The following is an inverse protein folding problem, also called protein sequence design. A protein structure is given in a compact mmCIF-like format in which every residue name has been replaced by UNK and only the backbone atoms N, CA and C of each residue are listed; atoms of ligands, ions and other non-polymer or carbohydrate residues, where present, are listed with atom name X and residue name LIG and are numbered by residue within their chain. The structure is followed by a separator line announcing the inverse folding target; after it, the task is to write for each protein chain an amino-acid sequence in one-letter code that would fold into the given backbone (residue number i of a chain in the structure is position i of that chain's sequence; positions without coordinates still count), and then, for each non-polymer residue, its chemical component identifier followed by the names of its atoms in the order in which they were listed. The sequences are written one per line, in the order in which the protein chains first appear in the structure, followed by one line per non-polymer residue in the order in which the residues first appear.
data_IF_447214270631
#
_entry.id   IF_447214270631
#
_cell.length_a   1.000
_cell.length_b   1.000
_cell.length_c   1.000
_cell.angle_alpha   90.00
_cell.angle_beta   90.00
_cell.angle_gamma   90.00
#
_symmetry.space_group_name_H-M   'P 1'
#
loop_
_entity.id
_entity.type
_entity.pdbx_description
1 polymer ?
#
# COMPACT_ATOMS: atom_id res chain seq x y z
N UNK A 1 18.84 -5.94 -6.39
CA UNK A 1 18.80 -4.96 -5.71
C UNK A 1 18.96 -5.50 -4.29
N UNK A 2 20.49 -4.79 -3.87
CA UNK A 2 20.87 -5.18 -2.31
C UNK A 2 19.85 -4.59 -1.60
N UNK A 3 18.86 -5.68 -0.66
CA UNK A 3 18.27 -4.86 0.17
C UNK A 3 18.08 -3.36 1.42
N UNK A 4 19.62 -3.76 1.34
CA UNK A 4 20.61 -2.61 2.41
C UNK A 4 20.36 -1.13 2.11
N UNK A 5 19.90 -0.62 0.90
CA UNK A 5 19.15 1.01 0.39
C UNK A 5 20.71 1.22 -0.09
N UNK A 6 21.34 1.13 -0.60
CA UNK A 6 23.18 1.74 -0.35
C UNK A 6 23.02 2.22 -1.88
N UNK A 7 22.57 1.70 -2.98
CA UNK A 7 22.29 1.93 -4.28
C UNK A 7 21.04 2.03 -4.65
N UNK A 8 19.90 3.52 -4.46
CA UNK A 8 18.75 3.42 -4.83
C UNK A 8 18.81 3.92 -6.68
N UNK A 9 18.24 3.01 -6.99
CA UNK A 9 17.58 3.26 -8.43
C UNK A 9 16.20 4.22 -8.82
N UNK A 10 16.05 5.45 -9.29
CA UNK A 10 14.98 5.99 -9.71
C UNK A 10 14.00 4.98 -10.43
N UNK A 11 12.60 4.88 -10.29
CA UNK A 11 11.89 4.14 -11.09
C UNK A 11 11.53 4.99 -11.68
N UNK A 12 10.71 6.70 -11.30
CA UNK A 12 10.18 7.18 -12.30
C UNK A 12 10.80 8.78 -11.87
N UNK A 13 10.67 9.60 -12.30
CA UNK A 13 10.40 10.93 -12.15
C UNK A 13 8.86 11.75 -11.74
N UNK A 14 9.01 12.08 -10.67
CA UNK A 14 7.55 13.18 -10.50
C UNK A 14 8.09 13.93 -9.52
N UNK A 15 6.80 15.60 -9.34
CA UNK A 15 6.83 16.32 -8.47
C UNK A 15 6.52 16.04 -7.58
N UNK A 16 5.39 15.15 -7.27
CA UNK A 16 4.70 14.49 -6.35
C UNK A 16 5.16 12.60 -5.70
N UNK A 17 4.65 12.93 -4.32
CA UNK A 17 4.83 11.58 -4.19
C UNK A 17 3.55 10.61 -4.71
N UNK A 18 4.23 9.49 -5.38
CA UNK A 18 3.37 8.19 -5.25
C UNK A 18 2.52 7.41 -5.08
N UNK A 19 1.53 6.92 -4.92
CA UNK A 19 0.98 5.86 -3.69
C UNK A 19 1.26 4.69 -5.08
N UNK A 20 1.87 3.76 -4.27
CA UNK A 20 2.07 2.64 -5.16
C UNK A 20 2.56 1.61 -4.60
N UNK A 21 2.12 0.25 -5.25
CA UNK A 21 2.42 -0.97 -4.46
C UNK A 21 3.30 -2.13 -5.05
N UNK A 22 4.21 -2.52 -4.80
CA UNK A 22 4.76 -3.78 -5.53
C UNK A 22 4.11 -4.90 -5.35
N UNK A 23 4.47 -5.76 -6.88
CA UNK A 23 3.59 -7.10 -6.70
C UNK A 23 4.70 -7.93 -6.03
N UNK A 24 3.62 -8.61 -5.82
CA UNK A 24 4.12 -10.06 -5.02
C UNK A 24 4.91 -11.03 -5.12
N UNK A 25 5.62 -10.38 -6.04
CA UNK A 25 6.77 -11.23 -6.65
C UNK A 25 7.82 -10.09 -6.76
N UNK A 26 7.44 -8.46 -6.40
CA UNK A 26 8.51 -7.72 -6.31
C UNK A 26 8.94 -7.17 -8.49
N UNK A 27 8.62 -7.86 -9.37
CA UNK A 27 8.76 -7.97 -10.68
C UNK A 27 8.01 -6.09 -11.47
N UNK A 28 7.25 -5.67 -10.52
CA UNK A 28 6.14 -4.49 -11.29
C UNK A 28 6.18 -3.88 -9.80
N UNK A 29 5.78 -2.56 -10.38
CA UNK A 29 5.31 -1.54 -9.55
C UNK A 29 3.70 -1.34 -10.32
N UNK A 30 2.69 -1.51 -9.33
CA UNK A 30 0.88 -0.53 -9.78
C UNK A 30 1.84 0.89 -9.02
N UNK A 31 1.32 2.09 -9.50
CA UNK A 31 1.23 3.23 -8.76
C UNK A 31 0.43 4.35 -9.50
N UNK A 32 0.21 5.52 -8.51
CA UNK A 32 -0.69 5.81 -9.09
C UNK A 32 -0.51 7.56 -9.18
N UNK A 33 0.02 8.48 -9.78
CA UNK A 33 0.89 9.63 -10.19
C UNK A 33 -0.09 10.76 -10.59
N UNK A 34 0.05 11.92 -10.12
CA UNK A 34 -0.84 12.95 -10.47
C UNK A 34 -0.25 13.77 -12.02
N UNK A 35 -0.58 14.14 -12.89
CA UNK A 35 -0.11 14.34 -14.25
C UNK A 35 -0.72 16.20 -14.17
N UNK A 36 -0.11 16.72 -15.13
CA UNK A 36 -0.20 17.90 -15.51
C UNK A 36 -2.30 18.86 -16.15
N UNK A 37 -2.77 17.55 -16.00
CA UNK A 37 -4.36 17.94 -16.27
C UNK A 37 -5.13 17.32 -14.86
N UNK A 38 -4.41 17.41 -13.85
CA UNK A 38 -5.09 17.35 -12.30
C UNK A 38 -5.60 15.94 -12.39
N UNK A 39 -5.17 14.73 -13.29
CA UNK A 39 -5.80 13.44 -13.53
C UNK A 39 -5.06 12.72 -12.70
N UNK A 40 -5.47 11.37 -12.52
CA UNK A 40 -4.40 10.33 -11.59
C UNK A 40 -5.17 9.14 -12.32
N UNK A 41 -4.07 8.46 -12.60
CA UNK A 41 -4.66 7.21 -13.43
C UNK A 41 -3.72 6.30 -12.70
N UNK A 42 -3.84 4.80 -12.92
CA UNK A 42 -3.25 3.50 -12.13
C UNK A 42 -2.19 3.13 -13.54
N UNK A 43 -1.03 2.95 -13.04
CA UNK A 43 -0.29 2.68 -13.71
C UNK A 43 0.23 1.16 -13.29
N UNK A 44 1.22 0.77 -14.36
CA UNK A 44 1.93 -0.32 -13.99
C UNK A 44 3.47 -0.41 -15.03
N UNK A 45 4.19 -0.71 -14.32
CA UNK A 45 5.61 -1.04 -14.77
C UNK A 45 6.55 -2.38 -14.24
N UNK A 46 7.55 -2.64 -15.09
CA UNK A 46 8.46 -3.30 -14.83
C UNK A 46 9.46 -2.57 -13.85
N UNK A 47 9.68 -3.41 -12.55
CA UNK A 47 11.10 -2.59 -11.70
C UNK A 47 12.17 -3.00 -12.27
N UNK A 48 12.67 -3.87 -12.75
CA UNK A 48 14.13 -3.78 -13.72
C UNK A 48 13.93 -2.71 -14.64
N UNK A 49 13.16 -2.20 -15.70
CA UNK A 49 12.28 -1.89 -16.78
C UNK A 49 12.34 -2.49 -17.73
N UNK A 50 11.98 -3.27 -18.12
CA UNK A 50 11.95 -4.83 -19.39
C UNK A 50 10.65 -4.34 -20.03
N UNK A 51 9.60 -3.62 -19.44
CA UNK A 51 8.04 -3.65 -19.66
C UNK A 51 7.80 -1.53 -19.67
N UNK A 52 7.58 -1.31 -20.65
CA UNK A 52 7.47 0.46 -20.65
C UNK A 52 5.70 0.13 -19.55
N UNK A 53 6.12 1.62 -18.83
CA UNK A 53 4.58 1.67 -18.25
C UNK A 53 3.94 1.42 -19.02
N UNK A 54 2.41 0.95 -18.86
CA UNK A 54 1.12 1.09 -19.50
C UNK A 54 0.21 1.50 -18.24
N UNK A 55 -0.78 2.45 -19.16
CA UNK A 55 -1.98 2.87 -17.95
C UNK A 55 -2.97 1.95 -18.06
N UNK A 56 -3.08 1.63 -16.82
CA UNK A 56 -4.05 0.37 -16.71
C UNK A 56 -5.44 0.90 -17.17
N UNK A 57 -5.78 2.43 -16.17
CA UNK A 57 -7.31 2.75 -16.07
C UNK A 57 -7.88 3.75 -17.41
N UNK A 58 -6.95 4.12 -17.35
CA UNK A 58 -7.29 5.03 -18.19
C UNK A 58 -8.40 6.54 -18.72
N UNK A 59 -8.60 6.99 -16.89
CA UNK A 59 -9.76 7.42 -16.69
C UNK A 59 -9.15 9.29 -16.08
N UNK A 60 -10.42 10.14 -16.87
CA UNK A 60 -10.08 11.45 -16.54
C UNK A 60 -10.43 11.55 -15.23
N UNK A 61 -10.62 11.01 -14.33
CA UNK A 61 -10.96 11.30 -13.08
C UNK A 61 -9.85 10.59 -12.51
N UNK A 62 -10.20 10.99 -10.65
CA UNK A 62 -8.93 10.62 -9.46
C UNK A 62 -8.79 9.32 -9.29
N UNK A 63 -7.86 8.56 -9.16
CA UNK A 63 -7.44 7.04 -8.80
C UNK A 63 -6.64 6.69 -8.40
N UNK A 64 -6.64 6.04 -6.93
CA UNK A 64 -5.66 5.77 -5.78
C UNK A 64 -5.72 4.54 -5.62
N UNK A 65 -4.76 3.98 -4.57
CA UNK A 65 -4.69 2.87 -3.72
C UNK A 65 -4.55 1.28 -4.68
N UNK A 66 -3.62 1.93 -5.67
CA UNK A 66 -3.41 0.17 -6.12
C UNK A 66 -2.64 -0.66 -5.59
N UNK A 67 -3.78 -1.84 -5.34
CA UNK A 67 -3.27 -3.30 -4.22
C UNK A 67 -3.36 -4.24 -5.01
N UNK A 68 -2.20 -5.23 -4.80
CA UNK A 68 -2.25 -6.48 -5.85
C UNK A 68 -3.15 -7.42 -4.57
N UNK A 69 -3.41 -8.23 -5.41
CA UNK A 69 -4.30 -10.11 -4.62
C UNK A 69 -2.93 -10.23 -4.40
N UNK A 70 -2.70 -11.60 -3.57
CA UNK A 70 -1.24 -12.39 -2.99
C UNK A 70 -1.10 -13.09 -3.99
N UNK A 71 -2.37 -13.75 -4.70
CA UNK A 71 -1.99 -14.53 -5.93
C UNK A 71 -1.24 -13.88 -7.11
N UNK A 72 -1.35 -12.59 -6.93
CA UNK A 72 -0.91 -12.03 -8.52
C UNK A 72 -1.27 -12.27 -9.79
N UNK A 73 -2.80 -12.26 -9.75
CA UNK A 73 -3.82 -12.60 -10.46
C UNK A 73 -4.65 -11.36 -10.84
N UNK A 74 -4.73 -10.53 -9.74
CA UNK A 74 -5.85 -9.27 -9.69
C UNK A 74 -4.76 -7.75 -9.27
N UNK A 75 -5.43 -6.89 -9.95
CA UNK A 75 -5.20 -5.47 -9.18
C UNK A 75 -6.56 -5.05 -8.45
N UNK A 76 -6.54 -4.70 -7.18
CA UNK A 76 -7.58 -2.98 -7.15
C UNK A 76 -6.89 -2.03 -6.99
N UNK A 77 -8.38 -0.95 -7.01
CA UNK A 77 -7.69 0.35 -7.21
C UNK A 77 -9.50 0.90 -6.27
N UNK A 78 -8.58 2.16 -5.86
CA UNK A 78 -9.74 3.61 -5.71
C UNK A 78 -10.57 3.99 -6.79
N UNK A 79 -10.97 4.68 -7.29
CA UNK A 79 -11.45 5.47 -8.05
C UNK A 79 -12.69 6.61 -7.96
N UNK A 80 -12.30 7.83 -8.16
CA UNK A 80 -13.91 8.72 -8.10
C UNK A 80 -14.25 8.52 -9.37
N UNK A 81 -15.44 7.75 -9.78
CA UNK A 81 -15.98 7.86 -11.34
C UNK A 81 -17.56 8.12 -10.83
N UNK A 82 -17.57 9.16 -11.69
CA UNK A 82 -18.82 10.03 -11.50
C UNK A 82 -19.35 10.50 -9.82
N UNK A 83 -20.10 12.34 -9.90
CA UNK A 83 -20.63 12.52 -8.92
C UNK A 83 -20.14 12.88 -7.37
N UNK A 84 -18.50 12.11 -7.97
CA UNK A 84 -17.36 12.54 -6.35
C UNK A 84 -17.88 11.49 -5.51
N UNK A 85 -18.14 10.52 -6.23
CA UNK A 85 -18.49 9.49 -5.49
C UNK A 85 -17.11 8.78 -5.28
N UNK A 86 -16.55 7.71 -4.61
CA UNK A 86 -15.11 6.98 -4.63
C UNK A 86 -15.97 5.28 -4.68
N UNK A 87 -15.56 4.88 -5.63
CA UNK A 87 -15.71 3.15 -6.11
C UNK A 87 -14.82 2.42 -6.30
N UNK A 88 -14.68 1.09 -5.71
CA UNK A 88 -13.41 0.04 -5.84
C UNK A 88 -13.42 -0.26 -7.06
N UNK A 89 -12.29 -0.31 -7.73
CA UNK A 89 -12.20 -1.32 -9.11
C UNK A 89 -11.33 -2.36 -8.97
N UNK A 90 -11.59 -2.83 -9.76
CA UNK A 90 -10.12 -4.26 -10.17
C UNK A 90 -9.86 -4.75 -12.03
N UNK A 91 -9.21 -4.91 -11.61
CA UNK A 91 -8.81 -6.19 -13.23
C UNK A 91 -8.04 -6.93 -12.90
N UNK A 92 -8.30 -7.92 -13.81
CA UNK A 92 -7.48 -8.98 -13.82
C UNK A 92 -6.69 -8.96 -14.72
N UNK A 93 -5.20 -9.37 -14.21
CA UNK A 93 -4.26 -9.36 -15.22
C UNK A 93 -3.74 -10.23 -16.31
N UNK A 94 -4.35 -11.19 -16.43
CA UNK A 94 -4.12 -11.81 -17.14
C UNK A 94 -5.66 -11.97 -17.96
N UNK A 95 -5.60 -12.31 -19.60
CA UNK A 95 -7.17 -12.12 -20.40
C UNK A 95 -7.79 -13.83 -19.84
N UNK A 96 -6.87 -14.61 -19.81
CA UNK A 96 -7.73 -15.90 -19.98
C UNK A 96 -8.33 -15.73 -18.10
N UNK A 97 -7.86 -15.29 -17.33
CA UNK A 97 -8.64 -14.91 -16.15
C UNK A 97 -9.83 -14.56 -15.78
N UNK A 98 -9.81 -13.32 -16.97
CA UNK A 98 -11.26 -12.18 -17.08
C UNK A 98 -12.04 -12.72 -18.21
N UNK A 99 -11.82 -13.83 -19.04
CA UNK A 99 -12.59 -14.37 -19.83
C UNK A 99 -13.41 -15.73 -19.70
N UNK A 100 -12.74 -16.07 -18.29
CA UNK A 100 -13.04 -17.13 -17.54
C UNK A 100 -14.32 -16.71 -17.24
N UNK A 101 -15.45 -18.10 -17.15
CA UNK A 101 -16.52 -17.56 -16.62
C UNK A 101 -16.88 -18.51 -15.08
N UNK A 102 -17.61 -18.06 -14.05
CA UNK A 102 -18.17 -18.12 -13.00
C UNK A 102 -18.27 -19.97 -12.97
N UNK A 103 -18.56 -20.71 -13.86
CA UNK A 103 -18.79 -21.93 -13.82
C UNK A 103 -17.28 -22.44 -14.46
N UNK A 104 -16.49 -22.11 -15.01
CA UNK A 104 -14.96 -22.30 -15.37
C UNK A 104 -14.17 -22.17 -13.86
N UNK A 105 -14.36 -21.17 -13.35
CA UNK A 105 -13.80 -21.22 -12.27
C UNK A 105 -14.21 -22.00 -10.67
N UNK A 106 -15.50 -21.89 -10.88
CA UNK A 106 -16.29 -23.04 -9.43
C UNK A 106 -15.46 -24.67 -10.13
N UNK A 107 -15.31 -24.80 -11.40
CA UNK A 107 -14.76 -26.05 -11.80
C UNK A 107 -13.36 -26.42 -11.82
N UNK A 108 -12.26 -25.37 -11.66
CA UNK A 108 -11.15 -25.20 -11.57
C UNK A 108 -10.87 -25.16 -9.62
N UNK A 109 -11.63 -24.53 -9.02
CA UNK A 109 -11.87 -24.79 -7.33
C UNK A 109 -12.02 -26.13 -7.04
N UNK A 110 -13.13 -26.69 -7.82
CA UNK A 110 -13.71 -28.12 -7.50
C UNK A 110 -12.43 -29.61 -7.85
N UNK A 111 -12.01 -28.93 -9.00
CA UNK A 111 -10.33 -29.92 -9.34
C UNK A 111 -9.48 -29.87 -8.53
N UNK A 112 -9.18 -28.31 -7.75
CA UNK A 112 -8.01 -28.03 -7.24
C UNK A 112 -7.91 -29.00 -5.94
N UNK A 113 -9.16 -28.87 -5.24
CA UNK A 113 -10.00 -29.41 -3.62
C UNK A 113 -9.83 -30.90 -3.72
N UNK A 114 -10.54 -31.68 -5.03
CA UNK A 114 -10.44 -33.24 -5.91
C UNK A 114 -8.63 -33.27 -5.31
N UNK A 115 -7.94 -32.40 -6.00
CA UNK A 115 -6.29 -32.82 -6.05
C UNK A 115 -5.71 -32.42 -4.39
N UNK A 116 -6.26 -31.56 -3.82
CA UNK A 116 -5.95 -31.96 -2.23
C UNK A 116 -6.61 -32.90 -1.34
N UNK A 117 -7.93 -33.18 -1.52
CA UNK A 117 -8.07 -34.56 -1.04
C UNK A 117 -7.78 -36.10 -1.65
N UNK A 118 -6.91 -36.11 -2.43
CA UNK A 118 -6.42 -37.43 -3.33
C UNK A 118 -5.04 -37.89 -1.93
N UNK A 119 -5.19 -39.11 -1.70
CA UNK A 119 -4.26 -39.89 -1.11
C UNK A 119 -2.84 -39.33 -0.84
N UNK A 120 -2.23 -38.80 -0.18
CA UNK A 120 -0.94 -38.15 0.00
C UNK A 120 0.16 -39.50 -0.62
N UNK A 121 0.58 -38.43 -1.68
CA UNK A 121 1.69 -39.56 -2.19
C UNK A 121 2.82 -39.69 -1.17
N UNK A 122 3.63 -40.62 -1.59
CA UNK A 122 4.47 -41.34 -0.16
C UNK A 122 5.04 -39.63 -0.06
N UNK A 123 5.45 -39.37 1.91
CA UNK A 123 5.68 -37.98 2.27
C UNK A 123 6.83 -37.65 1.53
N UNK A 124 6.87 -36.66 0.49
CA UNK A 124 7.31 -35.60 -0.25
C UNK A 124 7.67 -34.26 0.98
N UNK A 125 8.97 -34.27 1.68
CA UNK A 125 8.95 -32.91 2.46
C UNK A 125 8.75 -32.04 1.87
N UNK A 126 7.72 -31.06 2.47
CA UNK A 126 7.05 -30.00 1.71
C UNK A 126 7.72 -29.29 1.48
N UNK A 127 7.99 -29.09 -0.14
CA UNK A 127 8.21 -27.97 -0.51
C UNK A 127 7.75 -26.71 -0.66
N UNK A 128 8.62 -25.56 -0.28
CA UNK A 128 7.92 -24.44 -0.13
C UNK A 128 7.04 -23.75 -1.41
N UNK A 129 5.92 -23.14 -1.09
CA UNK A 129 5.49 -23.31 -2.70
C UNK A 129 5.89 -22.59 -3.30
N UNK A 130 6.35 -22.29 -4.71
CA UNK A 130 6.50 -21.99 -5.42
C UNK A 130 6.54 -20.42 -5.25
N UNK A 131 7.05 -19.29 -5.51
CA UNK A 131 7.11 -17.63 -5.56
C UNK A 131 5.91 -17.30 -6.53
N UNK A 132 5.53 -16.45 -5.76
CA UNK A 132 3.89 -15.92 -7.12
C UNK A 132 4.91 -15.94 -8.01
N UNK A 133 4.65 -16.03 -9.66
CA UNK A 133 5.14 -15.58 -10.72
C UNK A 133 3.78 -14.50 -11.33
N UNK A 134 3.68 -12.92 -11.20
CA UNK A 134 2.96 -12.22 -11.90
C UNK A 134 2.94 -11.86 -13.41
N UNK A 135 2.28 -12.67 -14.10
CA UNK A 135 2.09 -12.41 -15.73
C UNK A 135 0.85 -11.55 -15.70
N UNK A 136 0.90 -10.72 -16.67
CA UNK A 136 0.16 -9.40 -17.55
C UNK A 136 0.09 -8.92 -18.47
N UNK A 137 -1.32 -9.61 -19.16
CA UNK A 137 -1.56 -9.30 -20.64
C UNK A 137 -1.54 -7.95 -20.83
N UNK A 138 -1.03 -6.85 -21.20
CA UNK A 138 -1.41 -5.20 -20.93
C UNK A 138 -2.19 -5.01 -22.45
N UNK A 139 -1.91 -5.92 -23.10
CA UNK A 139 -3.23 -5.71 -24.63
C UNK A 139 -4.87 -5.08 -24.05
N UNK A 140 -5.08 -4.09 -24.16
CA UNK A 140 -6.86 -3.81 -24.01
C UNK A 140 -7.13 -3.85 -21.98
N UNK A 141 -5.67 -3.87 -21.61
CA UNK A 141 -6.00 -4.02 -19.95
C UNK A 141 -7.37 -3.05 -19.57
N UNK A 142 -7.19 -1.92 -19.65
CA UNK A 142 -8.17 -0.67 -19.03
C UNK A 142 -9.82 -1.13 -19.98
N UNK A 143 -9.75 -2.16 -21.01
CA UNK A 143 -11.05 -2.31 -21.15
C UNK A 143 -11.62 -3.45 -20.68
N UNK A 144 -10.44 -4.18 -19.63
CA UNK A 144 -11.00 -4.99 -18.42
C UNK A 144 -11.35 -4.53 -17.33
N UNK A 145 -11.08 -3.03 -16.50
CA UNK A 145 -11.16 -2.71 -15.26
C UNK A 145 -12.96 -2.83 -15.22
N UNK A 146 -13.09 -3.64 -14.02
CA UNK A 146 -14.62 -3.37 -13.60
C UNK A 146 -14.63 -2.64 -12.17
N UNK A 147 -15.98 -2.32 -11.76
CA UNK A 147 -16.40 -1.50 -10.72
C UNK A 147 -17.52 -2.04 -10.16
N UNK A 148 -16.71 -1.67 -8.64
CA UNK A 148 -18.36 -2.76 -7.76
C UNK A 148 -18.39 -1.59 -6.77
N UNK A 149 -19.56 -1.00 -7.08
CA UNK A 149 -20.73 0.21 -6.77
C UNK A 149 -20.68 0.13 -5.58
N UNK A 150 -19.84 1.20 -4.63
CA UNK A 150 -20.47 1.62 -3.17
C UNK A 150 -20.76 2.92 -3.27
N UNK A 151 -22.25 2.91 -2.50
CA UNK A 151 -22.43 4.51 -2.22
C UNK A 151 -21.86 5.00 -0.99
N UNK A 152 -21.56 6.30 -0.56
CA UNK A 152 -21.27 6.58 0.20
C UNK A 152 -19.73 6.49 0.91
N UNK A 153 -18.97 6.28 0.10
CA UNK A 153 -17.59 5.72 0.83
C UNK A 153 -16.55 6.67 0.87
N UNK A 154 -15.86 6.71 2.01
CA UNK A 154 -14.58 6.91 2.00
C UNK A 154 -13.76 5.96 2.25
N UNK A 155 -13.30 5.18 1.01
CA UNK A 155 -12.53 3.64 0.91
C UNK A 155 -11.01 4.87 1.57
N UNK A 156 -10.27 3.48 2.71
CA UNK A 156 -9.05 3.84 2.72
C UNK A 156 -8.44 2.32 2.83
N UNK A 157 -7.38 1.85 2.50
CA UNK A 157 -6.79 0.68 2.67
C UNK A 157 -7.37 -0.56 1.64
N UNK A 158 -7.66 -1.21 0.83
CA UNK A 158 -8.54 -1.94 0.37
C UNK A 158 -6.95 -3.03 0.74
N UNK A 159 -7.41 -4.13 1.48
CA UNK A 159 -7.10 -5.23 2.23
C UNK A 159 -7.34 -6.71 1.23
N UNK A 160 -6.44 -7.30 0.35
CA UNK A 160 -6.61 -8.69 0.27
C UNK A 160 -6.50 -9.17 1.09
N UNK A 161 -7.25 -10.47 1.42
CA UNK A 161 -7.11 -11.68 1.99
C UNK A 161 -6.28 -12.43 1.98
N UNK A 162 -4.89 -13.00 2.75
CA UNK A 162 -4.33 -13.80 2.38
C UNK A 162 -3.81 -14.87 1.43
N UNK A 163 -5.25 -15.26 0.97
CA UNK A 163 -6.01 -16.15 0.04
C UNK A 163 -6.37 -15.67 -1.63
N UNK A 164 -6.09 -14.64 -1.23
CA UNK A 164 -7.09 -13.50 -2.34
C UNK A 164 -8.18 -13.99 -2.82
N UNK A 165 -9.26 -14.87 -2.10
CA UNK A 165 -10.68 -14.44 -2.67
C UNK A 165 -11.51 -13.32 -1.68
N UNK A 166 -10.81 -12.55 -0.70
CA UNK A 166 -11.68 -11.54 -0.05
C UNK A 166 -11.33 -9.78 -0.06
N UNK A 167 -12.05 -9.24 -0.43
CA UNK A 167 -11.20 -8.09 -0.70
C UNK A 167 -12.05 -7.10 0.53
N UNK A 168 -10.94 -6.66 1.24
CA UNK A 168 -11.74 -5.80 2.38
C UNK A 168 -11.65 -3.96 1.96
N UNK A 169 -12.33 -3.34 3.21
CA UNK A 169 -12.71 -1.94 2.76
C UNK A 169 -13.64 -1.65 3.37
N UNK A 170 -13.03 -0.38 4.14
CA UNK A 170 -13.65 0.32 5.18
C UNK A 170 -15.11 1.20 4.46
N UNK A 171 -16.17 1.36 5.07
CA UNK A 171 -16.81 1.81 4.13
C UNK A 171 -18.47 2.27 4.60
N UNK A 172 -18.91 3.16 4.80
CA UNK A 172 -20.86 3.35 5.19
C UNK A 172 -21.68 2.37 4.14
N UNK A 173 -22.50 1.32 4.49
CA UNK A 173 -23.24 0.32 3.14
C UNK A 173 -24.82 1.21 4.47
N UNK A 174 -25.46 1.26 4.27
CA UNK A 174 -27.05 1.44 4.32
C UNK A 174 -26.83 2.39 5.67
N UNK A 175 -26.57 3.12 5.66
CA UNK A 175 -26.04 3.76 6.41
C UNK A 175 -25.58 3.24 8.14
N UNK A 176 -24.57 2.36 7.96
CA UNK A 176 -23.74 1.53 8.54
C UNK A 176 -22.67 1.61 8.34
N UNK A 177 -21.62 2.30 9.22
CA UNK A 177 -20.23 2.22 9.00
C UNK A 177 -19.69 1.01 9.82
N UNK A 178 -18.20 1.02 8.91
CA UNK A 178 -17.56 -0.23 9.36
C UNK A 178 -16.64 -0.93 8.57
N UNK A 179 -16.39 -1.89 8.48
CA UNK A 179 -15.30 -2.83 7.97
C UNK A 179 -16.23 -4.23 7.45
N UNK A 180 -16.06 -3.78 5.93
CA UNK A 180 -16.61 -4.57 4.96
C UNK A 180 -15.77 -5.58 4.10
N UNK A 181 -16.31 -6.62 3.23
CA UNK A 181 -15.56 -7.62 2.44
C UNK A 181 -16.52 -7.86 1.43
N UNK A 182 -15.64 -8.03 0.34
CA UNK A 182 -16.56 -8.58 -1.15
C UNK A 182 -15.57 -9.74 -1.59
N UNK A 183 -15.83 -10.57 -2.25
CA UNK A 183 -15.56 -11.57 -2.84
C UNK A 183 -15.28 -12.01 -4.57
N UNK A 184 -14.58 -11.26 -4.96
CA UNK A 184 -14.52 -10.46 -6.49
C UNK A 184 -14.11 -11.79 -7.67
N UNK A 185 -14.58 -11.48 -8.64
CA UNK A 185 -15.28 -11.51 -9.33
C UNK A 185 -16.99 -12.20 -9.19
N UNK A 186 -16.95 -13.10 -7.83
CA UNK A 186 -18.07 -14.00 -7.92
C UNK A 186 -19.26 -13.30 -6.96
N UNK A 187 -19.03 -12.52 -6.22
CA UNK A 187 -20.08 -11.60 -5.09
C UNK A 187 -19.01 -10.76 -4.55
N UNK A 188 -20.14 -9.36 -5.45
CA UNK A 188 -19.36 -8.40 -4.82
C UNK A 188 -20.38 -7.60 -4.00
N UNK A 189 -21.41 -7.82 -3.94
CA UNK A 189 -22.52 -7.49 -2.80
C UNK A 189 -21.54 -7.11 -1.50
N UNK A 190 -20.81 -6.03 -0.86
CA UNK A 190 -20.18 -5.59 0.34
C UNK A 190 -21.01 -6.89 1.94
N UNK A 191 -20.37 -6.95 2.54
CA UNK A 191 -21.08 -7.90 3.39
C UNK A 191 -20.03 -7.40 4.78
N UNK A 192 -20.64 -6.79 5.59
CA UNK A 192 -20.03 -6.17 6.72
C UNK A 192 -19.85 -7.64 7.87
N UNK A 193 -18.08 -6.90 8.13
CA UNK A 193 -17.37 -7.69 9.12
C UNK A 193 -17.60 -7.45 10.03
N UNK A 194 -17.26 -5.99 10.70
CA UNK A 194 -17.29 -5.55 11.95
C UNK A 194 -17.62 -4.43 11.73
N UNK A 195 -18.48 -3.82 12.82
CA UNK A 195 -18.92 -2.42 12.68
C UNK A 195 -18.60 -1.58 13.62
N UNK A 196 -17.56 -1.25 13.03
CA UNK A 196 -16.25 -0.48 13.64
C UNK A 196 -15.23 -0.21 12.65
N UNK A 197 -14.29 0.73 13.25
CA UNK A 197 -13.24 0.73 12.19
C UNK A 197 -11.08 1.39 12.79
N UNK A 198 -10.74 1.05 12.36
CA UNK A 198 -9.35 1.43 12.82
C UNK A 198 -8.89 2.15 11.59
N UNK A 199 -7.06 2.56 12.04
CA UNK A 199 -6.20 2.85 11.49
C UNK A 199 -4.94 1.85 11.01
N UNK A 200 -4.41 2.28 9.57
CA UNK A 200 -2.94 1.31 9.38
C UNK A 200 -3.60 -0.24 9.56
N UNK A 201 -4.57 -0.44 8.52
CA UNK A 201 -5.08 -1.69 8.93
C UNK A 201 -3.92 -2.56 7.61
N UNK A 202 -4.44 -3.93 8.12
CA UNK A 202 -3.21 -5.33 7.44
C UNK A 202 -4.03 -6.69 7.92
N UNK A 203 -4.15 -7.39 6.07
CA UNK A 203 -4.73 -8.89 6.66
C UNK A 203 -3.73 -9.35 6.68
N UNK A 204 -3.54 -10.28 7.34
CA UNK A 204 -2.46 -10.97 8.16
C UNK A 204 -2.32 -12.26 7.24
N UNK A 205 -1.64 -13.23 6.92
CA UNK A 205 -1.40 -14.32 6.64
C UNK A 205 -1.28 -15.52 7.74
N UNK A 206 -0.69 -14.84 9.03
CA UNK A 206 -0.67 -15.64 10.14
C UNK A 206 -1.97 -15.09 10.72
N UNK A 207 -2.43 -16.60 11.40
CA UNK A 207 -3.76 -16.12 11.75
C UNK A 207 -5.10 -16.12 11.26
N UNK A 208 -4.91 -15.96 9.80
CA UNK A 208 -5.95 -15.13 9.10
C UNK A 208 -6.71 -14.29 9.58
N UNK A 209 -5.96 -12.63 10.16
CA UNK A 209 -7.13 -11.97 10.68
C UNK A 209 -6.39 -10.28 10.10
N UNK A 210 -7.24 -9.44 10.07
CA UNK A 210 -6.89 -7.53 10.18
C UNK A 210 -6.21 -7.11 11.51
N UNK A 211 -5.68 -6.60 11.49
CA UNK A 211 -4.81 -6.14 12.44
C UNK A 211 -4.87 -4.42 11.80
N UNK A 212 -5.37 -3.34 13.06
CA UNK A 212 -5.12 -2.25 12.88
C UNK A 212 -5.06 -1.65 14.28
N UNK A 213 -4.76 -0.21 14.05
CA UNK A 213 -5.04 0.58 15.12
C UNK A 213 -6.39 1.25 15.61
N UNK A 214 -6.89 1.53 17.14
CA UNK A 214 -8.12 1.86 17.10
C UNK A 214 -8.08 1.99 18.37
N UNK A 215 -8.22 3.92 18.85
CA UNK A 215 -7.88 4.69 19.85
C UNK A 215 -6.84 4.53 21.08
N UNK A 216 -5.42 4.13 19.75
CA UNK A 216 -4.09 4.02 20.28
C UNK A 216 -3.89 2.31 20.93
N UNK A 217 -4.70 1.89 20.52
CA UNK A 217 -4.95 -0.28 21.11
C UNK A 217 -4.52 -0.63 19.83
N UNK A 218 -3.45 -1.62 19.24
CA UNK A 218 -3.40 -2.85 18.59
C UNK A 218 -4.91 -3.56 18.59
N UNK A 219 -5.39 -3.92 17.57
CA UNK A 219 -6.50 -4.79 17.61
C UNK A 219 -6.40 -5.80 16.44
N UNK A 220 -6.92 -7.14 17.10
CA UNK A 220 -6.68 -8.04 15.80
C UNK A 220 -8.51 -8.19 15.26
N UNK A 221 -9.13 -8.37 14.20
CA UNK A 221 -10.36 -8.66 13.69
C UNK A 221 -9.93 -10.53 13.10
N UNK A 222 -10.69 -11.46 13.37
CA UNK A 222 -10.83 -12.81 12.80
C UNK A 222 -11.47 -12.65 11.69
N UNK A 223 -11.13 -13.22 10.39
CA UNK A 223 -11.77 -13.74 9.45
C UNK A 223 -13.27 -13.52 9.42
N UNK A 224 -13.78 -13.79 10.91
CA UNK A 224 -15.45 -14.16 10.96
C UNK A 224 -15.89 -12.91 11.40
N UNK A 225 -14.99 -11.90 12.02
CA UNK A 225 -15.38 -10.35 12.58
C UNK A 225 -15.17 -10.29 13.97
N UNK A 226 -14.53 -11.17 14.25
CA UNK A 226 -14.42 -11.57 16.06
C UNK A 226 -13.38 -10.37 16.52
N UNK A 227 -13.21 -9.26 17.42
CA UNK A 227 -12.45 -8.20 17.49
C UNK A 227 -11.85 -8.46 18.63
N UNK A 228 -10.25 -8.77 18.95
CA UNK A 228 -9.49 -8.44 20.29
C UNK A 228 -8.89 -7.22 20.14
N UNK A 229 -8.79 -6.25 21.24
CA UNK A 229 -7.36 -5.39 21.77
C UNK A 229 -6.67 -5.49 22.21
N UNK A 230 -5.63 -5.43 22.11
CA UNK A 230 -4.35 -5.65 22.73
C UNK A 230 -3.62 -4.41 23.60
N UNK A 231 -3.74 -4.27 25.36
CA UNK A 231 -3.14 -3.71 26.13
C UNK A 231 -1.42 -4.20 25.74
N UNK A 232 -0.40 -2.65 25.31
CA UNK A 232 0.64 -2.90 25.36
C UNK A 232 1.21 -1.79 25.83
N UNK A 233 2.36 -1.74 26.52
CA UNK A 233 3.05 -0.90 26.76
C UNK A 233 4.73 -1.79 26.96
N UNK A 234 5.60 -0.32 26.01
CA UNK A 234 6.61 -0.62 25.85
C UNK A 234 8.04 0.31 26.68
N UNK A 235 8.86 0.05 27.42
CA UNK A 235 9.70 1.79 28.23
C UNK A 235 10.34 1.27 26.72
N UNK A 236 10.68 2.72 26.15
CA UNK A 236 11.52 2.76 25.53
C UNK A 236 12.96 3.44 25.93
N UNK A 237 13.82 3.13 25.99
CA UNK A 237 15.52 3.87 26.74
C UNK A 237 16.21 4.09 25.16
N UNK A 238 16.35 5.59 25.15
CA UNK A 238 17.16 5.82 23.61
C UNK A 238 18.01 7.05 24.33
N UNK A 239 19.36 7.01 23.71
CA UNK A 239 20.39 8.06 23.54
C UNK A 239 19.79 9.35 23.48
N UNK A 240 19.60 10.32 24.31
CA UNK A 240 19.11 11.72 23.83
C UNK A 240 19.78 12.54 22.96
N UNK A 241 21.20 12.52 22.91
CA UNK A 241 22.77 13.02 22.48
C UNK A 241 22.45 12.46 20.82
N UNK A 242 22.21 11.15 21.04
CA UNK A 242 22.22 11.01 19.17
C UNK A 242 20.74 11.25 18.87
N UNK A 243 19.48 11.22 19.32
CA UNK A 243 18.36 10.70 19.42
C UNK A 243 18.40 12.74 18.65
N UNK A 244 18.45 13.55 19.42
CA UNK A 244 18.69 15.03 18.85
C UNK A 244 19.45 15.07 17.98
N UNK A 245 20.50 14.74 17.53
CA UNK A 245 21.74 14.64 16.70
C UNK A 245 21.02 14.25 14.83
N UNK A 246 20.13 12.78 15.11
CA UNK A 246 18.98 12.70 14.14
C UNK A 246 18.26 13.36 13.58
N UNK A 247 17.25 13.72 15.04
CA UNK A 247 16.27 14.82 14.51
C UNK A 247 16.66 15.76 13.61
N UNK A 248 18.25 16.59 14.21
CA UNK A 248 18.30 17.61 13.63
C UNK A 248 18.86 17.44 12.17
N UNK A 249 19.54 16.06 11.92
CA UNK A 249 19.95 15.70 10.67
C UNK A 249 18.78 15.29 9.70
N UNK A 250 17.77 15.00 9.99
CA UNK A 250 16.26 14.72 9.23
C UNK A 250 15.76 16.07 8.42
N UNK A 251 16.28 17.23 10.09
CA UNK A 251 15.49 18.49 9.77
C UNK A 251 16.78 19.19 8.77
N UNK A 252 17.60 19.09 9.11
CA UNK A 252 18.92 19.70 7.81
C UNK A 252 18.56 19.12 6.44
N UNK A 253 18.40 17.94 6.47
CA UNK A 253 18.35 17.36 4.94
C UNK A 253 17.33 17.79 4.18
N UNK A 254 16.04 17.97 4.90
CA UNK A 254 14.24 18.16 4.56
C UNK A 254 14.66 19.85 4.35
N UNK A 255 15.21 20.52 4.64
CA UNK A 255 15.92 22.04 4.27
C UNK A 255 16.30 22.20 3.10
N UNK A 256 17.43 21.58 3.27
CA UNK A 256 18.23 20.77 1.83
C UNK A 256 18.05 20.53 0.85
N UNK A 257 16.56 19.58 0.64
CA UNK A 257 16.66 18.77 -0.22
C UNK A 257 15.01 19.68 -1.02
N UNK A 258 13.82 19.85 -0.05
CA UNK A 258 13.16 20.81 -0.32
C UNK A 258 12.57 22.31 -0.09
N UNK A 259 14.20 23.44 0.40
CA UNK A 259 13.92 24.73 0.14
C UNK A 259 13.91 25.27 -1.25
N UNK A 260 12.87 26.27 -1.69
CA UNK A 260 12.57 26.56 -2.76
C UNK A 260 13.73 27.18 -4.09
N UNK A 261 14.94 27.35 -2.75
CA UNK A 261 16.68 27.91 -3.09
C UNK A 261 17.36 27.08 -3.29
N UNK A 262 17.65 26.30 -3.99
CA UNK A 262 18.76 25.29 -4.21
C UNK A 262 20.03 25.68 -3.74
N UNK A 263 20.47 27.18 -4.15
CA UNK A 263 22.01 27.98 -3.77
C UNK A 263 21.49 28.65 -2.43
N UNK A 264 20.67 28.25 -1.45
CA UNK A 264 20.38 29.01 -0.19
C UNK A 264 20.86 30.86 -0.53
N UNK A 265 20.57 31.07 -1.13
CA UNK A 265 21.20 32.39 -1.14
C UNK A 265 22.53 32.47 -1.00
N UNK A 266 23.29 31.70 -1.97
CA UNK A 266 24.51 31.85 -1.82
C UNK A 266 25.15 31.05 -0.98
N UNK A 267 24.73 30.55 -0.15
CA UNK A 267 25.30 30.03 1.15
C UNK A 267 25.76 28.75 1.24
N UNK A 268 27.18 28.57 2.08
CA UNK A 268 27.10 26.49 2.23
C UNK A 268 26.59 26.38 3.16
N UNK A 269 25.37 25.66 2.78
CA UNK A 269 24.26 24.49 3.70
C UNK A 269 24.87 23.77 4.52
N UNK A 270 26.27 23.03 3.98
CA UNK A 270 27.49 21.85 4.68
C UNK A 270 27.82 22.50 5.53
N UNK A 271 28.38 23.49 5.77
CA UNK A 271 28.92 23.90 6.63
C UNK A 271 27.65 24.81 7.64
N UNK A 272 26.74 25.35 7.46
CA UNK A 272 25.76 25.74 8.20
C UNK A 272 25.37 24.68 8.87
N UNK A 273 24.89 23.61 8.27
CA UNK A 273 24.61 22.72 8.95
C UNK A 273 25.89 21.71 9.64
N UNK A 274 26.76 21.50 9.47
CA UNK A 274 28.17 21.17 10.73
C UNK A 274 27.96 21.96 11.88
N UNK A 275 27.82 23.18 11.46
CA UNK A 275 27.94 24.05 12.88
C UNK A 275 27.14 24.02 13.54
N UNK A 276 25.45 23.48 13.68
CA UNK A 276 24.37 23.22 14.21
C UNK A 276 24.34 21.68 15.29
N UNK A 277 25.29 21.36 14.17
CA UNK A 277 24.88 19.55 14.58
C UNK A 277 25.14 18.85 16.03
N UNK A 278 26.37 19.45 16.61
CA UNK A 278 27.10 19.30 18.02
C UNK A 278 26.44 19.78 19.10
N UNK A 279 25.50 21.10 19.10
CA UNK A 279 25.05 22.22 19.74
C UNK A 279 23.66 21.20 19.92
N UNK A 280 23.02 20.44 18.24
CA UNK A 280 21.64 19.90 18.75
C UNK A 280 22.08 18.77 19.20
N UNK A 281 22.67 18.24 19.27
CA UNK A 281 23.00 16.74 19.37
C UNK A 281 23.17 17.16 21.37
N UNK A 282 23.85 18.60 21.21
CA UNK A 282 23.97 18.65 23.23
C UNK A 282 22.70 18.99 24.10
N UNK A 283 21.82 19.10 23.66
CA UNK A 283 20.23 19.98 24.11
C UNK A 283 19.97 18.86 24.71
N UNK A 284 18.97 19.30 25.95
CA UNK A 284 18.94 18.52 26.84
C UNK A 284 17.25 18.48 26.70
N UNK A 285 16.73 19.17 26.46
CA UNK A 285 15.39 19.06 26.10
C UNK A 285 14.77 19.41 24.60
N UNK A 286 13.51 18.79 23.92
CA UNK A 286 13.09 19.40 22.41
C UNK A 286 13.23 21.15 22.31
N UNK A 287 12.71 21.26 23.56
CA UNK A 287 12.91 23.10 23.16
C UNK A 287 14.00 23.51 22.70
N UNK A 288 15.06 23.13 23.47
CA UNK A 288 16.65 23.73 23.12
C UNK A 288 16.59 23.01 21.75
N UNK A 289 16.71 22.03 21.14
CA UNK A 289 16.98 21.54 19.95
C UNK A 289 15.79 22.32 19.09
N UNK A 290 14.97 22.34 19.07
CA UNK A 290 14.17 23.50 18.32
C UNK A 290 14.94 24.84 18.34
N UNK A 291 15.15 25.57 18.56
CA UNK A 291 15.57 26.90 18.99
C UNK A 291 17.31 26.59 17.90
N UNK A 292 17.78 25.48 18.12
CA UNK A 292 19.41 25.36 17.71
C UNK A 292 18.87 25.14 16.02
N UNK A 293 18.16 24.07 15.97
CA UNK A 293 17.51 24.16 14.26
C UNK A 293 16.93 25.88 13.80
N UNK A 294 16.24 26.14 14.28
CA UNK A 294 15.75 27.31 14.13
C UNK A 294 16.87 28.72 13.77
N UNK A 295 17.89 28.71 14.95
CA UNK A 295 19.09 29.36 14.27
C UNK A 295 19.93 29.17 13.27
N UNK A 296 19.82 27.30 12.68
CA UNK A 296 20.50 26.96 11.76
C UNK A 296 19.85 27.29 9.92
N UNK A 297 18.30 27.81 10.42
CA UNK A 297 17.66 28.25 9.48
C UNK A 297 17.48 29.58 9.26
N UNK A 298 17.90 30.27 10.17
CA UNK A 298 18.29 32.27 9.98
C UNK A 298 19.12 32.50 10.24
N UNK A 299 20.05 31.25 9.57
CA UNK A 299 21.92 31.82 9.31
C UNK A 299 22.25 31.97 7.99
#
# INVERSE_FOLDING_TARGET
MEADGKDPRLLFSSWNEPDYEFSPDGRFVAYALEDNDFNRDIWIRAVDGSVPPCNVSRHPDWETGPTWSPDGRMLAFTGERSDRESDIHYVWLRRADDDASRRDRTLEKALEKMKERAPPEKPKKAEPKAPVAVEIDFEGIADRVRRIPLPDVQERALLWSPDSKKLAFVATVDGREGLYTVEPPDEVKPKLLVASRGEQARWLSEGNQIVWRRAGKPESISASGQAKSFPFRVLHEFDLRARHRAAYDLAWRTMRDWWYDGDFGGRDWNAIGAKYRDLAAASLTTRELTQVASSCWGS
#
